data_IF_829328843712
#
_entry.id   IF_829328843712
#
_cell.length_a   1.000
_cell.length_b   1.000
_cell.length_c   1.000
_cell.angle_alpha   90.00
_cell.angle_beta   90.00
_cell.angle_gamma   90.00
#
_symmetry.space_group_name_H-M   'P 1'
#
loop_
_entity.id
_entity.type
_entity.pdbx_description
1 polymer ?
#
# COMPACT_ATOMS: atom_id res chain seq x y z
N UNK A 1 -18.92 50.35 -14.70
CA UNK A 1 -19.19 48.91 -14.14
C UNK A 1 -18.59 47.96 -14.58
N UNK A 2 -17.24 47.08 -13.98
CA UNK A 2 -17.12 46.40 -14.49
C UNK A 2 -17.27 44.88 -13.00
N UNK A 3 -18.11 43.94 -13.32
CA UNK A 3 -18.26 43.08 -12.82
C UNK A 3 -17.14 42.25 -12.57
N UNK A 4 -15.99 41.97 -11.45
CA UNK A 4 -15.09 41.01 -11.48
C UNK A 4 -15.54 40.18 -10.78
N UNK A 5 -15.94 38.67 -12.04
CA UNK A 5 -16.18 37.64 -11.59
C UNK A 5 -14.98 37.04 -11.13
N UNK A 6 -14.35 37.08 -9.72
CA UNK A 6 -13.30 36.01 -9.52
C UNK A 6 -13.75 34.57 -9.31
N UNK A 7 -13.51 33.49 -10.18
CA UNK A 7 -13.50 31.89 -9.47
C UNK A 7 -13.19 31.76 -8.44
N UNK A 8 -14.01 31.25 -7.77
CA UNK A 8 -13.50 30.94 -6.53
C UNK A 8 -12.45 29.58 -6.98
N UNK A 9 -11.64 29.78 -6.42
CA UNK A 9 -10.72 28.82 -6.83
C UNK A 9 -10.63 27.85 -5.48
N UNK A 10 -11.87 26.61 -5.71
CA UNK A 10 -12.14 25.78 -4.63
C UNK A 10 -10.74 24.96 -4.67
N UNK A 11 -10.05 25.61 -3.79
CA UNK A 11 -8.80 24.28 -3.53
C UNK A 11 -8.52 22.89 -3.08
N UNK A 12 -9.09 22.43 -4.42
CA UNK A 12 -9.09 20.51 -4.33
C UNK A 12 -7.63 20.01 -4.68
N UNK A 13 -6.48 20.40 -3.87
CA UNK A 13 -5.71 19.98 -3.82
C UNK A 13 -5.82 18.57 -3.00
N UNK A 14 -5.71 17.83 -3.92
CA UNK A 14 -5.36 15.92 -3.50
C UNK A 14 -4.57 15.33 -4.80
N UNK A 15 -2.96 15.44 -4.32
CA UNK A 15 -2.15 15.25 -5.69
C UNK A 15 -2.40 13.77 -5.68
N UNK A 16 -2.37 13.25 -6.78
CA UNK A 16 -2.14 11.90 -6.82
C UNK A 16 -1.65 11.15 -6.08
N UNK A 17 -0.48 11.18 -5.61
CA UNK A 17 0.81 11.00 -4.49
C UNK A 17 -0.51 10.80 -3.35
N UNK A 18 -0.98 11.88 -2.80
CA UNK A 18 -1.76 11.75 -1.74
C UNK A 18 -3.36 10.79 -1.38
N UNK A 19 -4.20 10.42 -3.18
CA UNK A 19 -4.80 9.83 -3.11
C UNK A 19 -4.41 8.04 -3.10
N UNK A 20 -3.09 7.85 -3.58
CA UNK A 20 -2.86 6.78 -3.05
C UNK A 20 -2.15 6.33 -1.83
N UNK A 21 -1.30 7.07 -1.05
CA UNK A 21 -0.90 6.73 -0.06
C UNK A 21 -2.19 6.89 0.91
N UNK A 22 -3.74 6.86 0.88
CA UNK A 22 -4.52 7.04 1.16
C UNK A 22 -5.37 5.65 1.02
N UNK A 23 -5.06 5.42 0.29
CA UNK A 23 -5.29 4.19 -0.49
C UNK A 23 -4.67 2.75 0.44
N UNK A 24 -3.83 2.83 0.12
CA UNK A 24 -2.25 2.09 0.99
C UNK A 24 -2.59 2.47 2.28
N UNK A 25 -2.70 3.63 3.30
CA UNK A 25 -3.25 3.68 4.77
C UNK A 25 -4.32 2.74 4.53
N UNK A 26 -5.46 2.93 4.18
CA UNK A 26 -6.60 2.03 4.03
C UNK A 26 -6.47 0.92 4.12
N UNK A 27 -5.48 0.24 3.03
CA UNK A 27 -5.47 -1.36 2.64
C UNK A 27 -4.67 -2.24 4.00
N UNK A 28 -3.97 -1.18 4.13
CA UNK A 28 -2.74 -1.57 5.88
C UNK A 28 -3.92 -1.99 6.93
N UNK A 29 -4.83 -0.46 6.95
CA UNK A 29 -5.88 -0.25 8.40
C UNK A 29 -7.17 -1.18 8.28
N UNK A 30 -7.35 -1.63 7.30
CA UNK A 30 -8.79 -2.10 7.07
C UNK A 30 -8.00 -3.56 6.89
N UNK A 31 -7.29 -4.23 5.98
CA UNK A 31 -6.80 -5.66 5.39
C UNK A 31 -5.66 -5.90 6.76
N UNK A 32 -5.26 -5.32 7.44
CA UNK A 32 -4.31 -5.58 8.27
C UNK A 32 -5.15 -5.74 9.92
N UNK A 33 -6.08 -5.55 10.15
CA UNK A 33 -6.91 -5.28 11.38
C UNK A 33 -7.27 -6.93 11.40
N UNK A 34 -6.72 -7.37 13.00
CA UNK A 34 -7.62 -8.40 13.51
C UNK A 34 -8.57 -8.99 13.61
N UNK A 35 -9.24 -8.10 13.28
CA UNK A 35 -11.18 -8.34 12.73
C UNK A 35 -11.03 -9.27 11.41
N UNK A 36 -10.54 -8.41 10.40
CA UNK A 36 -10.41 -9.05 9.02
C UNK A 36 -9.62 -9.92 8.83
N UNK A 37 -8.63 -10.30 9.78
CA UNK A 37 -7.71 -11.33 9.86
C UNK A 37 -8.32 -12.51 10.15
N UNK A 38 -9.20 -12.23 11.43
CA UNK A 38 -9.84 -13.59 11.75
C UNK A 38 -11.30 -13.96 11.05
N UNK A 39 -11.87 -13.45 10.50
CA UNK A 39 -12.78 -13.42 9.34
C UNK A 39 -12.38 -14.07 8.35
N UNK A 40 -11.32 -13.60 7.08
CA UNK A 40 -10.73 -13.88 6.19
C UNK A 40 -10.21 -15.63 6.89
N UNK A 41 -9.36 -15.92 8.21
CA UNK A 41 -9.44 -17.26 8.23
C UNK A 41 -10.21 -18.23 8.36
N UNK A 42 -11.34 -18.00 9.31
CA UNK A 42 -12.26 -18.33 9.83
C UNK A 42 -13.35 -18.96 8.62
N UNK A 43 -13.40 -17.82 7.76
CA UNK A 43 -14.84 -17.84 6.93
C UNK A 43 -14.50 -18.26 5.66
N UNK A 44 -12.83 -18.53 4.73
CA UNK A 44 -12.59 -18.24 3.42
C UNK A 44 -12.25 -19.60 3.73
N UNK A 45 -12.10 -20.62 2.41
CA UNK A 45 -11.62 -21.36 1.59
C UNK A 45 -9.93 -21.30 1.31
N UNK A 46 -9.21 -22.08 1.60
CA UNK A 46 -7.49 -21.66 1.60
C UNK A 46 -7.01 -21.82 0.31
N UNK A 47 -8.24 -22.83 -0.29
CA UNK A 47 -8.07 -23.21 -1.24
C UNK A 47 -8.70 -22.82 -2.79
N UNK A 48 -10.03 -22.09 -2.45
CA UNK A 48 -10.40 -21.79 -3.37
C UNK A 48 -9.39 -20.17 -3.77
N UNK A 49 -9.46 -19.77 -5.07
CA UNK A 49 -8.98 -18.86 -5.33
C UNK A 49 -9.32 -17.39 -5.13
N UNK A 50 -10.77 -16.88 -5.01
CA UNK A 50 -11.08 -16.15 -3.56
C UNK A 50 -10.91 -16.44 -2.22
N UNK A 51 -10.78 -17.00 -1.65
CA UNK A 51 -10.71 -17.25 -0.60
C UNK A 51 -9.01 -16.96 0.33
N UNK A 52 -8.08 -17.44 -1.12
CA UNK A 52 -6.85 -16.95 -1.16
C UNK A 52 -6.27 -15.32 -1.18
N UNK A 53 -7.05 -14.96 -1.84
CA UNK A 53 -6.69 -13.99 -2.19
C UNK A 53 -7.64 -12.98 -1.04
N UNK A 54 -8.39 -13.03 -0.52
CA UNK A 54 -8.79 -12.35 0.47
C UNK A 54 -8.21 -12.56 1.84
N UNK A 55 -7.19 -13.50 2.45
CA UNK A 55 -6.10 -14.13 2.92
C UNK A 55 -4.79 -13.26 2.39
N UNK A 56 -4.76 -13.20 1.40
CA UNK A 56 -3.69 -12.21 0.87
C UNK A 56 -3.85 -10.34 1.34
N UNK A 57 -5.17 -10.03 1.50
CA UNK A 57 -5.38 -8.66 2.13
C UNK A 57 -4.75 -8.55 3.34
N UNK A 58 -5.14 -9.91 4.13
CA UNK A 58 -5.19 -9.73 5.26
C UNK A 58 -3.46 -9.70 6.11
N UNK A 59 -2.46 -9.99 4.67
CA UNK A 59 -1.32 -9.99 4.95
C UNK A 59 -0.72 -8.98 5.97
N UNK A 60 -0.63 -7.72 5.98
CA UNK A 60 -0.15 -6.62 6.89
C UNK A 60 -0.38 -6.72 8.26
N UNK A 61 -1.31 -7.59 8.51
CA UNK A 61 -1.98 -8.24 10.19
C UNK A 61 -0.78 -7.89 10.83
N UNK A 62 -1.69 -6.41 11.61
CA UNK A 62 -1.21 -5.72 12.79
C UNK A 62 -1.43 -6.53 13.85
N UNK A 63 -1.29 -5.95 14.79
CA UNK A 63 -1.46 -6.85 16.59
C UNK A 63 -1.66 -5.74 17.59
N UNK A 64 -2.54 -5.84 18.14
CA UNK A 64 -3.09 -5.04 19.46
C UNK A 64 -2.33 -5.46 20.90
N UNK A 65 -1.93 -7.40 20.91
CA UNK A 65 -1.59 -7.88 21.47
C UNK A 65 -0.02 -7.94 22.46
N UNK A 66 0.72 -7.40 23.37
CA UNK A 66 1.96 -8.02 23.27
C UNK A 66 2.25 -9.13 23.59
N UNK A 67 2.24 -9.70 22.63
CA UNK A 67 2.92 -11.19 22.54
C UNK A 67 4.41 -10.86 21.42
N UNK A 68 5.30 -12.08 21.61
CA UNK A 68 6.77 -11.90 20.89
C UNK A 68 6.88 -11.70 19.98
N UNK A 69 6.07 -11.28 18.53
CA UNK A 69 5.56 -10.50 17.64
C UNK A 69 5.13 -9.72 17.28
N UNK A 70 5.03 -8.26 18.22
CA UNK A 70 3.80 -7.35 18.42
C UNK A 70 4.57 -5.96 17.45
N UNK A 71 6.26 -6.15 18.02
CA UNK A 71 6.76 -5.70 17.60
C UNK A 71 7.51 -5.00 16.30
N UNK A 72 7.83 -6.17 15.18
CA UNK A 72 8.32 -7.04 14.21
C UNK A 72 6.33 -6.57 13.12
N UNK A 73 5.47 -7.36 13.69
CA UNK A 73 4.00 -6.82 12.60
C UNK A 73 3.94 -5.81 12.80
N UNK A 74 3.72 -4.95 13.46
CA UNK A 74 3.41 -3.47 13.62
C UNK A 74 4.66 -2.85 13.31
N UNK A 75 6.00 -2.98 12.96
CA UNK A 75 7.12 -2.27 12.48
C UNK A 75 6.94 -2.70 11.13
N UNK A 76 6.45 -3.41 10.31
CA UNK A 76 6.10 -4.22 9.08
C UNK A 76 4.83 -3.01 8.18
N UNK A 77 3.41 -3.25 9.23
CA UNK A 77 2.41 -2.69 8.44
C UNK A 77 3.39 -0.59 8.31
N UNK A 78 3.61 -0.35 9.75
CA UNK A 78 4.43 1.44 9.68
C UNK A 78 5.10 1.60 8.33
N UNK A 79 6.31 0.42 8.37
CA UNK A 79 7.02 0.95 7.17
C UNK A 79 6.35 0.78 5.78
N UNK A 80 6.00 -0.10 5.95
CA UNK A 80 5.15 -0.18 4.08
C UNK A 80 4.19 0.91 3.94
N UNK A 81 3.75 1.33 5.05
CA UNK A 81 2.43 2.86 5.00
C UNK A 81 3.91 3.77 4.20
N UNK A 82 4.95 4.19 5.37
CA UNK A 82 5.83 5.24 4.96
C UNK A 82 6.67 4.70 3.53
N UNK A 83 6.88 3.53 3.48
CA UNK A 83 7.66 3.54 1.80
C UNK A 83 6.75 3.60 1.22
N UNK A 84 5.20 3.24 0.79
CA UNK A 84 4.48 3.72 -0.23
C UNK A 84 4.02 5.16 0.23
N UNK A 85 4.23 5.91 1.13
CA UNK A 85 3.88 7.28 1.61
C UNK A 85 5.35 7.57 0.44
N UNK A 86 6.70 7.18 1.11
CA UNK A 86 7.80 8.11 -0.06
C UNK A 86 8.11 7.56 -1.48
N UNK A 87 7.84 6.22 -1.89
CA UNK A 87 7.25 6.50 -3.19
C UNK A 87 6.74 7.28 -4.19
N UNK A 88 5.52 7.12 -3.72
CA UNK A 88 4.64 7.85 -4.09
C UNK A 88 4.49 9.20 -4.12
N UNK A 89 5.48 9.78 -3.30
CA UNK A 89 5.86 11.20 -3.14
C UNK A 89 7.10 11.55 -4.00
N UNK A 90 8.04 10.29 -4.21
CA UNK A 90 9.19 10.76 -5.01
C UNK A 90 9.36 10.54 -6.81
N UNK A 91 8.17 9.41 -7.05
CA UNK A 91 7.75 9.25 -8.04
C UNK A 91 7.40 10.13 -9.20
N UNK A 92 7.35 11.24 -8.60
CA UNK A 92 6.82 12.45 -10.11
C UNK A 92 8.06 12.84 -10.77
N UNK A 93 8.02 12.04 -12.35
CA UNK A 93 8.70 11.92 -13.26
C UNK A 93 7.91 13.55 -14.02
N UNK A 94 8.72 13.87 -14.96
CA UNK A 94 8.39 14.41 -15.84
C UNK A 94 7.32 14.09 -16.81
N UNK A 95 6.37 14.91 -16.63
CA UNK A 95 4.68 14.65 -17.23
C UNK A 95 5.41 14.51 -19.01
N UNK A 96 5.48 13.61 -19.75
CA UNK A 96 5.58 13.50 -21.57
C UNK A 96 4.39 13.02 -21.50
N UNK A 97 3.34 13.70 -22.21
CA UNK A 97 2.16 13.39 -22.70
C UNK A 97 1.40 12.59 -22.32
N UNK A 98 0.11 13.53 -21.81
CA UNK A 98 -1.07 13.26 -20.88
C UNK A 98 -1.72 11.90 -21.46
N UNK A 99 -1.43 11.59 -22.35
CA UNK A 99 -2.45 9.71 -22.89
C UNK A 99 -1.27 8.78 -22.81
N UNK A 100 0.39 8.55 -22.74
CA UNK A 100 0.86 8.19 -22.17
C UNK A 100 1.23 8.19 -20.90
N UNK A 101 0.55 9.47 -20.30
CA UNK A 101 0.71 9.77 -18.30
C UNK A 101 -0.28 8.74 -17.62
N UNK A 102 -1.24 8.30 -18.14
CA UNK A 102 -2.16 7.42 -17.45
C UNK A 102 -2.10 6.03 -17.26
N UNK A 103 -1.14 5.24 -17.82
CA UNK A 103 -0.77 4.24 -18.15
C UNK A 103 0.18 3.69 -17.67
N UNK A 104 1.72 5.34 -17.38
CA UNK A 104 2.49 4.82 -16.68
C UNK A 104 2.75 5.23 -15.45
N UNK A 105 1.45 6.20 -15.15
CA UNK A 105 1.36 6.61 -13.83
C UNK A 105 0.55 5.58 -12.50
N UNK A 106 -0.15 4.50 -13.71
CA UNK A 106 -0.85 3.14 -13.14
C UNK A 106 0.37 2.49 -12.61
N UNK A 107 0.76 1.95 -13.26
CA UNK A 107 1.90 1.27 -13.51
C UNK A 107 3.31 1.72 -12.47
N UNK A 108 3.62 3.08 -12.26
CA UNK A 108 4.70 3.85 -11.32
C UNK A 108 3.97 3.27 -10.37
N UNK A 109 2.61 3.74 -9.76
CA UNK A 109 1.96 3.53 -8.48
C UNK A 109 1.88 2.00 -8.02
N UNK A 110 1.13 1.05 -9.12
CA UNK A 110 1.47 -0.35 -8.90
C UNK A 110 2.66 -1.14 -8.27
N UNK A 111 3.63 -0.85 -9.64
CA UNK A 111 5.31 -1.16 -9.07
C UNK A 111 5.31 -0.54 -7.81
N UNK A 112 5.01 0.43 -7.37
CA UNK A 112 5.67 1.68 -6.24
C UNK A 112 5.67 0.84 -4.88
N UNK A 113 4.13 0.22 -5.02
CA UNK A 113 3.24 -0.19 -3.95
C UNK A 113 3.97 -1.92 -3.82
N UNK A 114 4.50 -2.56 -5.25
CA UNK A 114 5.06 -3.59 -4.72
C UNK A 114 6.51 -3.58 -4.14
N UNK A 115 6.95 -2.70 -4.64
CA UNK A 115 8.12 -2.89 -4.04
C UNK A 115 8.67 -2.43 -2.70
N UNK A 116 7.37 -1.17 -2.33
CA UNK A 116 7.17 -0.89 -0.94
C UNK A 116 6.46 -1.85 0.30
N UNK A 117 6.15 -2.54 -0.53
CA UNK A 117 5.70 -3.82 -0.05
C UNK A 117 6.52 -5.04 0.22
N UNK A 118 7.58 -5.22 -0.44
CA UNK A 118 8.98 -5.90 -0.48
C UNK A 118 9.98 -5.69 0.93
N UNK A 119 9.79 -3.72 -0.01
CA UNK A 119 11.27 -3.48 0.89
C UNK A 119 10.65 -3.47 2.93
N UNK A 120 9.55 -2.89 2.75
CA UNK A 120 9.08 -3.14 4.37
C UNK A 120 8.91 -4.57 5.17
N UNK A 121 8.60 -5.43 4.52
CA UNK A 121 8.87 -7.02 5.03
C UNK A 121 10.36 -7.03 5.23
N UNK A 122 11.26 -6.74 4.45
CA UNK A 122 12.68 -7.11 4.07
C UNK A 122 13.57 -6.29 5.76
N UNK A 123 12.65 -5.39 5.78
CA UNK A 123 13.42 -3.93 6.91
C UNK A 123 12.72 -4.83 8.22
N UNK A 124 11.66 -5.23 8.14
CA UNK A 124 10.59 -5.69 9.51
C UNK A 124 10.87 -7.11 9.95
N UNK A 125 11.68 -7.58 9.18
CA UNK A 125 12.47 -9.59 9.38
C UNK A 125 13.68 -9.07 9.65
N UNK A 126 14.50 -7.93 9.07
CA UNK A 126 16.21 -7.71 9.69
C UNK A 126 15.85 -6.67 10.72
N UNK A 127 14.85 -6.11 11.38
CA UNK A 127 15.37 -5.67 12.46
C UNK A 127 14.43 -6.06 13.78
N UNK A 128 13.76 -6.72 13.32
CA UNK A 128 12.73 -7.81 13.86
C UNK A 128 13.92 -8.81 15.37
N UNK A 129 13.15 -9.44 16.35
CA UNK A 129 14.13 -10.23 17.34
C UNK A 129 13.86 -11.59 16.02
N UNK A 130 15.68 -12.02 16.29
CA UNK A 130 15.97 -13.43 15.94
C UNK A 130 15.90 -13.35 13.72
N UNK A 131 15.67 -11.60 13.47
CA UNK A 131 16.45 -12.15 11.99
C UNK A 131 17.75 -12.53 11.26
N UNK A 132 17.14 -13.55 10.60
CA UNK A 132 18.45 -14.09 9.88
C UNK A 132 17.67 -13.20 8.29
N UNK A 133 18.92 -13.74 7.58
CA UNK A 133 19.01 -12.94 6.38
C UNK A 133 18.06 -13.66 5.39
N UNK A 134 17.91 -14.96 5.40
CA UNK A 134 16.97 -16.10 5.17
C UNK A 134 15.60 -15.77 4.78
N UNK A 135 15.25 -15.35 6.44
CA UNK A 135 14.07 -14.97 7.10
C UNK A 135 13.50 -13.58 6.35
N UNK A 136 14.90 -12.48 6.39
CA UNK A 136 14.30 -11.68 5.33
C UNK A 136 13.75 -11.72 4.13
N UNK A 137 14.61 -12.62 3.09
CA UNK A 137 14.53 -12.69 1.67
C UNK A 137 12.88 -13.26 1.21
N UNK A 138 12.54 -14.40 2.48
CA UNK A 138 10.94 -15.14 2.92
C UNK A 138 10.34 -14.17 2.67
N UNK A 139 10.60 -13.12 3.83
CA UNK A 139 9.37 -12.42 4.14
C UNK A 139 9.07 -11.07 2.42
N UNK A 140 10.10 -10.58 2.42
CA UNK A 140 10.37 -9.94 0.99
C UNK A 140 9.57 -10.17 -0.41
N UNK A 141 9.69 -11.83 -0.26
CA UNK A 141 8.93 -11.91 -1.51
C UNK A 141 7.50 -12.24 -0.88
N UNK A 142 7.01 -13.06 0.59
CA UNK A 142 5.69 -12.31 0.19
C UNK A 142 4.84 -10.96 0.66
N UNK A 143 5.88 -10.25 0.33
CA UNK A 143 5.78 -8.42 0.65
C UNK A 143 5.63 -8.28 -0.66
N UNK A 144 6.36 -8.65 -1.47
CA UNK A 144 5.99 -8.34 -2.87
C UNK A 144 5.22 -8.91 -3.59
N UNK A 145 4.78 -9.96 -3.21
CA UNK A 145 3.10 -11.10 -3.77
C UNK A 145 2.25 -10.19 -3.37
N UNK A 146 2.01 -9.54 -2.13
CA UNK A 146 1.22 -8.84 -1.45
C UNK A 146 1.37 -7.85 -2.01
N UNK A 147 1.86 -7.19 -2.13
CA UNK A 147 2.35 -5.66 -3.25
C UNK A 147 1.60 -5.60 -4.62
N UNK A 148 1.97 -6.84 -5.35
CA UNK A 148 2.10 -6.83 -6.73
C UNK A 148 0.37 -7.20 -6.87
N UNK A 149 -0.35 -8.02 -6.02
CA UNK A 149 -1.84 -8.46 -6.15
C UNK A 149 -2.40 -7.00 -5.47
N UNK A 150 -2.06 -6.31 -4.37
CA UNK A 150 -2.73 -5.72 -4.33
C UNK A 150 -2.89 -3.91 -4.50
N UNK A 151 -1.70 -4.12 -5.22
CA UNK A 151 -0.61 -2.64 -5.30
C UNK A 151 -1.50 -1.82 -6.82
N UNK A 152 -2.78 -2.59 -7.31
CA UNK A 152 -3.55 -2.50 -8.19
C UNK A 152 -4.82 -1.05 -7.59
N UNK A 153 -4.96 -1.46 -6.58
CA UNK A 153 -5.76 -0.47 -5.96
C UNK A 153 -5.33 0.86 -5.57
N UNK A 154 -4.12 0.81 -5.04
CA UNK A 154 -3.06 2.03 -5.56
C UNK A 154 -2.77 2.66 -6.83
N UNK A 155 -2.46 1.76 -7.60
CA UNK A 155 -2.52 2.40 -9.14
C UNK A 155 -3.68 3.48 -9.64
N UNK A 156 -5.11 2.62 -9.26
CA UNK A 156 -6.19 2.78 -9.50
C UNK A 156 -6.62 4.53 -8.64
N UNK A 157 -5.98 4.33 -7.01
CA UNK A 157 -6.93 5.60 -6.94
C UNK A 157 -5.71 6.71 -7.23
N UNK A 158 -4.19 6.17 -7.89
CA UNK A 158 -3.01 7.83 -8.00
C UNK A 158 -4.05 7.79 -9.27
N UNK A 159 -4.62 7.25 -10.10
CA UNK A 159 -5.31 8.14 -11.18
C UNK A 159 -6.55 9.21 -10.78
N UNK A 160 -7.16 8.42 -9.86
CA UNK A 160 -8.07 9.69 -9.20
C UNK A 160 -7.95 11.23 -8.84
N UNK A 161 -6.52 11.56 -8.52
CA UNK A 161 -5.95 12.59 -7.89
C UNK A 161 -5.84 13.79 -9.03
N UNK A 162 -6.59 13.90 -10.24
CA UNK A 162 -6.74 15.20 -11.29
C UNK A 162 -8.03 14.93 -11.78
N UNK A 163 -9.59 14.69 -11.44
CA UNK A 163 -10.52 14.91 -11.39
C UNK A 163 -11.48 15.88 -10.63
#
# INVERSE_FOLDING_TARGET
MALTNRPRTVGRYGTAAGTGTLAAFLLVAVGGSPMYVGWAQGHTDPTGAGGWFLRLLAWPAWRWHADEGLLTANLRAILLIVAAAALLYLLPGPQVDRVAASGSQFLSGWGAYALAAGVAALLATLLGPGGTLYAAFQAASAGVTYGFFAGWIVGLASLGGRA
#
